data_IF_290187070597
#
_entry.id   IF_290187070597
#
_cell.length_a   1.000
_cell.length_b   1.000
_cell.length_c   1.000
_cell.angle_alpha   90.00
_cell.angle_beta   90.00
_cell.angle_gamma   90.00
#
_symmetry.space_group_name_H-M   'P 1'
#
loop_
_entity.id
_entity.type
_entity.pdbx_description
1 polymer ?
#
# COMPACT_ATOMS: atom_id res chain seq x y z
N UNK A 1 -16.35 -5.49 -23.95
CA UNK A 1 -15.47 -5.83 -22.86
C UNK A 1 -15.54 -4.77 -21.52
N UNK A 2 -15.98 -5.15 -20.85
CA UNK A 2 -15.96 -3.82 -19.87
C UNK A 2 -13.60 -4.09 -18.75
N UNK A 3 -13.42 -3.29 -18.81
CA UNK A 3 -12.18 -3.18 -18.23
C UNK A 3 -12.44 -3.03 -16.98
N UNK A 4 -12.53 -3.64 -15.87
CA UNK A 4 -12.98 -3.37 -14.68
C UNK A 4 -11.39 -2.53 -14.02
N UNK A 5 -11.93 -1.45 -13.60
CA UNK A 5 -11.24 -0.50 -12.60
C UNK A 5 -10.06 -1.10 -12.13
N UNK A 6 -10.02 -1.93 -11.36
CA UNK A 6 -9.18 -2.61 -10.28
C UNK A 6 -8.31 -3.71 -10.62
N UNK A 7 -7.02 -3.70 -11.08
CA UNK A 7 -6.09 -4.55 -11.55
C UNK A 7 -5.56 -4.52 -10.09
N UNK A 8 -5.57 -5.76 -9.61
CA UNK A 8 -4.28 -6.48 -8.60
C UNK A 8 -4.03 -5.87 -7.74
N UNK A 9 -3.15 -6.85 -6.61
CA UNK A 9 -2.90 -6.43 -5.21
C UNK A 9 -1.27 -5.84 -5.39
N UNK A 10 -0.96 -4.96 -4.85
CA UNK A 10 0.16 -4.51 -4.24
C UNK A 10 0.67 -5.30 -3.29
N UNK A 11 1.84 -6.14 -3.44
CA UNK A 11 2.66 -6.79 -2.69
C UNK A 11 3.41 -5.72 -2.41
N UNK A 12 4.20 -4.97 -1.58
CA UNK A 12 4.76 -4.60 -1.02
C UNK A 12 5.21 -5.60 0.30
N UNK A 13 6.56 -5.86 -0.17
CA UNK A 13 7.41 -6.71 0.72
C UNK A 13 8.61 -5.54 1.56
N UNK A 14 8.75 -5.67 2.74
CA UNK A 14 9.69 -4.77 3.30
C UNK A 14 10.62 -5.82 3.76
N UNK A 15 11.82 -5.32 3.59
CA UNK A 15 13.07 -6.57 3.15
C UNK A 15 14.02 -6.59 4.23
N UNK A 16 15.07 -6.99 4.17
CA UNK A 16 16.19 -8.07 5.05
C UNK A 16 17.08 -7.96 6.12
N UNK A 17 16.58 -7.86 7.38
CA UNK A 17 17.27 -7.53 8.39
C UNK A 17 18.61 -8.89 8.41
N UNK A 18 19.61 -8.47 8.59
CA UNK A 18 20.55 -9.10 8.95
C UNK A 18 21.35 -8.33 10.15
N UNK A 19 20.82 -8.53 11.31
CA UNK A 19 21.57 -8.24 12.95
C UNK A 19 20.72 -8.46 13.58
N UNK A 20 21.31 -9.72 14.56
CA UNK A 20 20.38 -10.09 16.00
C UNK A 20 19.46 -11.14 16.31
N UNK A 21 19.42 -11.92 16.77
CA UNK A 21 18.68 -12.79 16.64
C UNK A 21 17.55 -13.26 17.57
N UNK A 22 16.78 -11.72 17.52
CA UNK A 22 15.94 -11.72 17.75
C UNK A 22 14.72 -11.25 16.94
N UNK A 23 13.45 -11.72 16.67
CA UNK A 23 12.55 -11.47 15.66
C UNK A 23 12.48 -9.86 15.89
N UNK A 24 12.00 -9.06 14.53
CA UNK A 24 11.85 -7.65 14.65
C UNK A 24 10.65 -7.34 15.43
N UNK A 25 9.84 -8.09 15.65
CA UNK A 25 8.36 -7.36 16.35
C UNK A 25 7.24 -8.52 15.46
N UNK A 26 5.82 -7.93 16.08
CA UNK A 26 4.83 -8.71 15.48
C UNK A 26 5.38 -8.71 13.80
N UNK A 27 4.04 -9.31 13.32
CA UNK A 27 3.83 -9.08 11.42
C UNK A 27 5.23 -10.11 10.64
N UNK A 28 6.55 -9.98 11.45
CA UNK A 28 7.38 -10.59 10.49
C UNK A 28 7.84 -12.02 10.44
N UNK A 29 7.85 -12.30 9.35
CA UNK A 29 8.09 -13.49 8.86
C UNK A 29 9.60 -14.18 8.48
N UNK A 30 10.35 -15.25 9.26
CA UNK A 30 11.52 -15.39 8.28
C UNK A 30 11.69 -16.53 7.18
N UNK A 31 11.88 -15.95 5.87
CA UNK A 31 12.13 -16.38 4.78
C UNK A 31 13.01 -17.80 4.77
N UNK A 32 12.72 -18.85 5.01
CA UNK A 32 13.37 -19.69 4.85
C UNK A 32 14.63 -20.30 3.83
N UNK A 33 13.97 -19.33 2.91
CA UNK A 33 15.33 -19.27 1.56
C UNK A 33 16.68 -18.15 1.80
N UNK A 34 16.47 -17.43 2.14
CA UNK A 34 17.27 -16.28 2.20
C UNK A 34 17.65 -16.16 3.51
N UNK A 35 17.20 -16.44 4.40
CA UNK A 35 17.26 -15.99 6.51
C UNK A 35 16.85 -14.87 6.85
N UNK A 36 16.00 -14.06 5.99
CA UNK A 36 15.91 -13.11 6.15
C UNK A 36 14.41 -12.81 6.77
N UNK A 37 14.32 -11.46 7.28
CA UNK A 37 12.91 -11.72 8.34
C UNK A 37 11.70 -10.63 6.93
N UNK A 38 10.61 -10.98 6.51
CA UNK A 38 9.84 -10.16 6.13
C UNK A 38 8.56 -9.66 6.42
N UNK A 39 8.02 -8.50 5.80
CA UNK A 39 6.80 -8.33 5.68
C UNK A 39 6.03 -7.86 4.68
N UNK A 40 4.49 -8.70 4.50
CA UNK A 40 3.90 -8.57 3.50
C UNK A 40 2.56 -7.72 3.61
N UNK A 41 2.72 -6.31 2.36
CA UNK A 41 1.43 -5.72 2.50
C UNK A 41 0.49 -6.11 1.50
N UNK A 42 -0.40 -6.13 1.38
CA UNK A 42 -1.57 -6.44 -0.26
C UNK A 42 -2.33 -5.33 -0.25
N UNK A 43 -2.75 -4.32 -1.29
CA UNK A 43 -3.73 -3.29 -1.21
C UNK A 43 -4.05 -3.56 -2.81
N UNK A 44 -4.89 -2.68 -3.22
CA UNK A 44 -5.46 -2.35 -4.72
C UNK A 44 -5.38 -1.27 -5.40
N UNK A 45 -5.10 -1.07 -5.92
CA UNK A 45 -4.83 -0.28 -7.56
C UNK A 45 -5.78 0.56 -8.33
N UNK A 46 -5.64 1.91 -8.74
CA UNK A 46 -6.75 2.01 -9.63
C UNK A 46 -5.77 2.62 -10.87
N UNK A 47 -6.17 2.28 -12.05
CA UNK A 47 -5.44 2.58 -13.29
C UNK A 47 -5.99 4.01 -13.46
N UNK A 48 -4.76 5.04 -13.88
CA UNK A 48 -5.72 6.91 -13.85
C UNK A 48 -6.16 6.63 -15.49
N UNK A 49 -6.86 8.24 -15.76
CA UNK A 49 -7.31 7.96 -17.45
C UNK A 49 -6.58 7.88 -17.92
N UNK A 50 -5.24 8.41 -17.62
CA UNK A 50 -3.60 8.33 -18.74
C UNK A 50 -3.55 7.09 -18.61
N UNK A 51 -3.36 6.05 -17.65
CA UNK A 51 -3.18 4.69 -17.40
C UNK A 51 -4.39 4.18 -18.61
N UNK A 52 -5.38 4.17 -19.13
CA UNK A 52 -6.67 3.82 -19.79
C UNK A 52 -6.44 4.45 -21.05
N UNK A 53 -5.58 5.55 -21.21
CA UNK A 53 -5.84 6.13 -22.74
C UNK A 53 -4.50 5.37 -22.96
N UNK A 54 -3.48 5.11 -22.51
CA UNK A 54 -2.30 4.42 -22.54
C UNK A 54 -2.61 2.95 -23.03
N UNK A 55 -3.12 2.24 -22.95
CA UNK A 55 -4.13 0.85 -22.87
C UNK A 55 -4.72 0.80 -24.50
N UNK A 56 -5.43 1.90 -24.69
CA UNK A 56 -6.56 2.18 -25.95
C UNK A 56 -4.94 2.59 -27.11
N UNK A 57 -4.60 3.57 -26.53
CA UNK A 57 -3.34 3.99 -27.59
C UNK A 57 -2.58 2.75 -27.97
N UNK A 58 -2.50 1.65 -27.23
CA UNK A 58 -1.24 0.25 -27.42
C UNK A 58 -2.24 -0.42 -28.50
N UNK A 59 -3.36 0.08 -28.90
CA UNK A 59 -4.30 -0.93 -29.61
C UNK A 59 -3.70 0.06 -31.22
N UNK A 60 -3.98 1.30 -31.19
CA UNK A 60 -4.12 2.13 -32.42
C UNK A 60 -2.54 2.12 -33.05
N UNK A 61 -1.68 1.85 -32.42
CA UNK A 61 -0.25 2.24 -32.88
C UNK A 61 0.52 1.42 -32.61
N UNK A 62 0.15 0.32 -32.54
CA UNK A 62 1.47 -1.07 -32.45
C UNK A 62 2.72 -0.96 -31.29
N UNK A 63 3.61 -1.77 -31.33
CA UNK A 63 4.37 -1.72 -30.60
C UNK A 63 5.80 -0.67 -30.71
N UNK A 64 5.47 -0.17 -31.86
CA UNK A 64 6.99 0.80 -32.44
C UNK A 64 6.41 1.85 -32.20
N UNK A 65 6.74 3.04 -31.55
CA UNK A 65 6.85 4.37 -31.84
C UNK A 65 6.06 5.44 -31.69
N UNK A 66 4.62 4.81 -31.07
CA UNK A 66 3.76 6.22 -30.53
C UNK A 66 3.13 6.06 -28.88
N UNK A 67 3.63 4.87 -28.61
CA UNK A 67 3.58 4.54 -26.90
C UNK A 67 4.36 3.69 -26.48
N UNK A 68 5.55 3.85 -25.53
CA UNK A 68 6.59 3.83 -24.99
C UNK A 68 5.71 2.96 -23.81
N UNK A 69 6.88 2.29 -23.93
CA UNK A 69 6.61 1.18 -22.63
C UNK A 69 6.92 1.72 -20.99
N UNK A 70 6.25 0.77 -20.29
CA UNK A 70 6.55 1.06 -18.72
C UNK A 70 7.41 0.54 -17.93
N UNK A 71 8.35 1.50 -17.47
CA UNK A 71 9.47 1.49 -16.82
C UNK A 71 10.04 2.11 -15.74
N UNK A 72 8.95 2.49 -15.09
CA UNK A 72 9.59 2.57 -13.63
C UNK A 72 8.11 2.72 -12.67
N UNK A 73 8.58 2.04 -11.41
CA UNK A 73 7.83 2.18 -10.41
C UNK A 73 8.83 3.44 -9.30
N UNK A 74 7.28 4.07 -9.21
CA UNK A 74 7.75 5.09 -8.03
C UNK A 74 7.00 4.80 -6.58
N UNK A 75 7.36 5.58 -5.75
CA UNK A 75 6.97 5.72 -4.03
C UNK A 75 6.91 6.65 -3.73
N UNK A 76 5.89 7.07 -2.71
CA UNK A 76 5.76 8.44 -2.67
C UNK A 76 5.13 8.24 -0.56
N UNK A 77 4.78 9.63 0.06
CA UNK A 77 4.38 9.90 1.26
C UNK A 77 3.22 9.90 1.46
N UNK A 78 2.68 10.36 0.13
CA UNK A 78 1.13 10.97 -0.09
C UNK A 78 -0.21 9.65 0.27
N UNK A 79 -1.22 10.34 0.98
CA UNK A 79 -1.95 9.21 1.63
C UNK A 79 -3.40 9.74 1.47
N UNK A 80 -3.65 10.49 0.34
CA UNK A 80 -4.88 10.94 -0.19
C UNK A 80 -5.17 9.69 -1.14
N UNK A 81 -6.17 9.41 -1.23
CA UNK A 81 -6.88 8.38 -1.71
C UNK A 81 -6.95 8.32 -3.29
N UNK A 82 -6.35 7.22 -3.92
CA UNK A 82 -6.30 7.29 -5.24
C UNK A 82 -7.62 7.26 -6.17
N UNK A 83 -7.23 8.78 -7.21
CA UNK A 83 -8.48 9.02 -7.69
C UNK A 83 -7.98 8.75 -9.56
N UNK A 84 -9.23 8.38 -10.41
CA UNK A 84 -8.83 8.31 -11.37
C UNK A 84 -8.11 9.29 -12.26
N UNK A 85 -8.69 10.64 -11.93
CA UNK A 85 -8.29 12.23 -11.87
C UNK A 85 -6.64 12.27 -11.77
N UNK A 86 -6.26 11.42 -11.38
CA UNK A 86 -4.72 11.50 -10.77
C UNK A 86 -3.53 11.18 -12.22
N UNK A 87 -2.33 12.41 -11.93
CA UNK A 87 -1.49 12.84 -12.83
C UNK A 87 -0.48 12.08 -12.50
N UNK A 88 0.02 12.46 -11.00
CA UNK A 88 1.10 12.33 -10.84
C UNK A 88 0.92 11.59 -8.97
N UNK A 89 2.00 10.83 -8.34
CA UNK A 89 2.10 10.69 -7.38
C UNK A 89 1.93 11.75 -6.13
N UNK A 90 0.54 11.85 -5.50
CA UNK A 90 0.94 13.38 -4.28
C UNK A 90 2.36 13.58 -3.34
N UNK A 91 3.05 12.91 -3.58
CA UNK A 91 4.52 13.31 -2.80
C UNK A 91 5.15 11.98 -3.04
N UNK A 92 5.75 12.26 -4.57
CA UNK A 92 6.96 11.43 -5.04
C UNK A 92 8.17 11.16 -3.86
N UNK A 93 8.45 10.50 -3.64
CA UNK A 93 10.21 10.30 -3.10
C UNK A 93 11.03 9.62 -3.89
N UNK A 94 10.56 9.03 -4.76
CA UNK A 94 11.87 8.52 -5.67
C UNK A 94 11.00 7.64 -6.50
N UNK A 95 11.47 7.68 -7.52
CA UNK A 95 11.20 6.72 -8.84
C UNK A 95 11.88 6.01 -9.72
N UNK A 96 12.16 4.70 -9.83
CA UNK A 96 13.31 3.65 -10.17
C UNK A 96 12.75 2.79 -11.49
N UNK A 97 14.01 2.60 -12.39
CA UNK A 97 13.82 1.78 -13.13
C UNK A 97 12.92 -0.21 -12.39
N UNK A 98 12.12 -0.41 -13.25
CA UNK A 98 11.69 -1.51 -12.94
C UNK A 98 12.25 -2.76 -13.35
N UNK A 99 12.98 -4.02 -11.80
CA UNK A 99 13.88 -4.72 -12.25
C UNK A 99 13.45 -5.84 -13.17
N UNK A 100 12.36 -6.26 -13.16
CA UNK A 100 12.08 -7.44 -13.67
C UNK A 100 10.68 -7.70 -14.10
N UNK A 101 10.03 -7.65 -15.24
CA UNK A 101 8.69 -8.33 -15.50
C UNK A 101 8.51 -10.18 -16.05
N UNK A 102 7.65 -10.51 -14.78
CA UNK A 102 7.63 -12.13 -14.89
C UNK A 102 6.86 -12.97 -16.26
N UNK A 103 6.10 -12.36 -16.76
CA UNK A 103 5.30 -12.57 -17.79
C UNK A 103 5.69 -12.42 -19.19
N UNK A 104 6.77 -12.35 -19.73
CA UNK A 104 7.00 -11.44 -20.74
C UNK A 104 6.03 -12.66 -22.03
N UNK A 105 5.88 -13.97 -22.29
CA UNK A 105 4.76 -14.38 -22.65
C UNK A 105 3.62 -14.90 -22.68
N UNK A 106 2.56 -13.94 -22.49
CA UNK A 106 1.39 -14.27 -21.89
C UNK A 106 0.74 -15.40 -22.81
N UNK A 107 0.34 -16.70 -22.38
CA UNK A 107 -0.61 -17.26 -23.06
C UNK A 107 -1.55 -18.51 -22.17
N UNK A 108 -1.71 -17.74 -21.42
CA UNK A 108 -2.30 -18.28 -20.12
C UNK A 108 -3.94 -17.21 -19.50
N UNK A 109 -5.01 -18.00 -19.47
CA UNK A 109 -5.76 -17.29 -18.58
C UNK A 109 -6.09 -17.62 -17.33
N UNK A 110 -6.63 -16.56 -16.80
CA UNK A 110 -6.14 -15.07 -16.45
C UNK A 110 -4.96 -15.02 -17.10
N UNK A 111 -4.90 -13.59 -18.13
CA UNK A 111 -3.68 -12.82 -18.53
C UNK A 111 -2.88 -12.40 -17.12
N UNK A 112 -1.66 -12.35 -16.94
CA UNK A 112 -1.41 -11.86 -15.59
C UNK A 112 0.04 -11.11 -16.01
N UNK A 113 0.32 -9.90 -15.46
CA UNK A 113 1.82 -9.17 -16.03
C UNK A 113 2.03 -9.03 -14.49
N UNK A 114 3.63 -8.84 -14.24
CA UNK A 114 3.55 -8.68 -12.73
C UNK A 114 5.09 -7.69 -12.84
N UNK A 115 5.20 -6.88 -12.55
CA UNK A 115 6.00 -5.97 -12.75
C UNK A 115 6.47 -5.58 -11.38
N UNK A 116 8.14 -5.60 -11.30
CA UNK A 116 8.51 -5.90 -10.01
C UNK A 116 10.17 -4.71 -9.47
N UNK A 117 9.88 -4.01 -8.42
CA UNK A 117 11.30 -3.46 -7.98
C UNK A 117 11.81 -3.73 -7.29
N UNK A 118 13.00 -4.10 -6.36
CA UNK A 118 13.06 -3.59 -5.49
C UNK A 118 13.95 -2.48 -4.97
N UNK A 119 13.71 -1.48 -4.01
CA UNK A 119 14.59 -0.43 -3.56
C UNK A 119 15.47 -1.02 -2.73
N UNK A 120 16.64 -0.36 -3.05
CA UNK A 120 17.36 -0.24 -1.98
C UNK A 120 17.71 0.07 -0.59
N UNK A 121 18.95 -0.33 0.36
CA UNK A 121 18.95 -0.06 1.71
C UNK A 121 19.11 2.17 1.59
N UNK A 122 19.60 2.55 0.41
CA UNK A 122 19.56 3.91 0.35
C UNK A 122 18.96 4.74 -0.16
N UNK A 123 18.14 4.00 -0.70
CA UNK A 123 16.61 4.44 -1.52
C UNK A 123 15.56 4.69 -1.06
N UNK A 124 14.15 5.67 -1.28
CA UNK A 124 13.28 5.38 -0.95
C UNK A 124 12.76 5.60 0.88
N UNK A 125 13.96 5.85 1.06
CA UNK A 125 13.96 6.08 3.01
C UNK A 125 13.00 7.19 3.41
N UNK A 126 11.39 6.49 3.65
CA UNK A 126 10.55 7.66 4.20
C UNK A 126 9.34 6.54 4.64
N UNK A 127 8.19 7.48 5.40
CA UNK A 127 7.41 6.93 5.40
C UNK A 127 6.39 6.94 4.56
N UNK A 128 6.43 5.54 3.71
CA UNK A 128 6.20 5.46 2.29
C UNK A 128 4.49 4.93 2.05
N UNK A 129 3.85 5.69 1.76
CA UNK A 129 2.10 5.25 1.46
C UNK A 129 1.48 5.19 0.50
N UNK A 130 1.94 5.44 -0.35
CA UNK A 130 1.86 5.31 -2.12
C UNK A 130 2.72 5.25 -2.93
N UNK A 131 2.57 4.24 -3.89
CA UNK A 131 3.17 3.82 -5.05
C UNK A 131 2.19 3.61 -6.61
N UNK A 132 3.45 4.40 -7.66
CA UNK A 132 2.80 4.55 -8.59
C UNK A 132 3.68 3.80 -10.00
N UNK A 133 2.83 3.48 -11.08
CA UNK A 133 3.77 2.48 -12.56
C UNK A 133 3.44 3.99 -13.36
N UNK A 134 4.97 4.16 -14.04
CA UNK A 134 5.19 5.28 -14.91
C UNK A 134 5.91 4.83 -16.32
N UNK A 135 5.90 5.63 -16.88
CA UNK A 135 6.21 5.52 -18.18
C UNK A 135 7.85 5.86 -18.51
N UNK A 136 8.15 7.12 -17.74
CA UNK A 136 9.63 7.94 -18.01
C UNK A 136 9.63 8.72 -16.62
N UNK A 137 11.30 8.71 -16.14
CA UNK A 137 12.24 8.66 -15.16
C UNK A 137 11.36 10.22 -14.51
N UNK A 138 10.60 11.19 -14.75
CA UNK A 138 10.23 12.13 -14.13
C UNK A 138 8.95 12.25 -14.95
N UNK A 139 8.15 13.54 -14.30
CA UNK A 139 7.01 13.70 -14.64
C UNK A 139 5.48 12.90 -14.81
N UNK A 140 4.65 13.46 -15.23
CA UNK A 140 2.94 13.02 -15.98
C UNK A 140 3.35 12.57 -17.32
N UNK A 141 2.50 12.08 -17.52
CA UNK A 141 1.23 10.92 -16.92
C UNK A 141 2.06 9.87 -16.01
N UNK A 142 1.10 9.39 -14.96
CA UNK A 142 1.29 7.68 -14.40
C UNK A 142 0.15 6.91 -14.86
N UNK A 143 0.59 5.52 -15.25
CA UNK A 143 -0.55 4.57 -15.51
C UNK A 143 -1.40 3.96 -14.50
N UNK A 144 -0.92 4.27 -12.89
CA UNK A 144 -1.83 3.30 -11.83
C UNK A 144 -1.44 3.65 -10.84
N UNK A 145 -1.66 4.29 -10.08
CA UNK A 145 -1.84 4.62 -8.77
C UNK A 145 -2.38 3.74 -7.26
N UNK A 146 -1.78 3.08 -6.34
CA UNK A 146 -2.08 2.40 -5.31
C UNK A 146 -1.63 2.84 -3.65
N UNK A 147 -2.56 2.92 -2.75
CA UNK A 147 -1.94 3.12 -1.44
C UNK A 147 -1.45 2.18 -0.79
N UNK A 148 -0.57 1.59 -0.01
CA UNK A 148 -0.05 0.42 0.26
C UNK A 148 -0.97 -0.43 1.48
N UNK A 149 -1.81 0.09 1.65
CA UNK A 149 -3.04 -0.24 2.49
C UNK A 149 -4.26 0.94 2.80
N UNK A 150 -5.19 0.25 2.97
CA UNK A 150 -6.29 1.60 2.84
C UNK A 150 -7.55 0.88 3.69
N UNK A 151 -8.40 1.64 4.74
CA UNK A 151 -9.62 0.69 4.79
C UNK A 151 -10.94 2.15 5.37
N UNK A 152 -11.46 1.49 5.67
CA UNK A 152 -13.01 2.50 6.31
C UNK A 152 -12.96 1.87 7.84
N UNK A 153 -13.18 2.77 8.88
CA UNK A 153 -13.41 2.35 9.99
C UNK A 153 -15.25 2.76 10.28
N UNK A 154 -15.66 1.76 10.82
CA UNK A 154 -16.79 1.72 11.01
C UNK A 154 -17.10 1.96 12.34
N UNK A 155 -16.62 1.51 13.32
CA UNK A 155 -16.57 1.94 14.99
C UNK A 155 -15.39 2.02 15.38
N UNK A 156 -15.47 2.70 16.77
CA UNK A 156 -14.49 2.88 17.84
C UNK A 156 -14.93 2.56 18.97
N UNK A 157 -14.46 2.44 19.84
CA UNK A 157 -14.14 1.85 21.11
C UNK A 157 -14.01 2.58 22.25
N UNK A 158 -14.60 2.92 23.44
CA UNK A 158 -13.60 4.44 24.13
C UNK A 158 -13.30 3.16 24.92
N UNK A 159 -12.47 2.40 24.81
CA UNK A 159 -11.86 1.46 26.17
C UNK A 159 -10.20 1.60 26.32
N UNK A 160 -9.78 0.87 26.71
CA UNK A 160 -8.03 0.74 27.08
C UNK A 160 -7.89 -1.03 26.46
N UNK A 161 -7.15 -1.03 25.36
CA UNK A 161 -7.02 -0.69 24.38
C UNK A 161 -8.37 -0.28 23.54
N UNK A 162 -7.86 0.60 22.90
CA UNK A 162 -8.65 1.18 21.55
C UNK A 162 -9.12 0.29 20.67
N UNK A 163 -10.09 -0.24 20.49
CA UNK A 163 -10.74 -1.41 19.16
C UNK A 163 -11.67 -0.22 18.38
N UNK A 164 -10.42 -0.58 16.83
CA UNK A 164 -11.13 -0.31 15.81
C UNK A 164 -11.97 -1.37 14.97
N UNK A 165 -13.25 -1.39 14.43
CA UNK A 165 -14.34 -2.02 13.52
C UNK A 165 -13.83 -1.34 12.51
N UNK A 166 -13.59 -2.12 11.11
CA UNK A 166 -12.75 -2.23 9.91
C UNK A 166 -13.06 -3.27 8.87
N UNK A 167 -13.86 -4.16 8.61
CA UNK A 167 -14.33 -4.72 7.78
C UNK A 167 -13.08 -5.21 6.51
N UNK A 168 -12.63 -6.66 7.01
CA UNK A 168 -11.28 -7.18 6.02
C UNK A 168 -10.49 -6.14 5.95
N UNK A 169 -9.74 -5.46 6.92
CA UNK A 169 -8.66 -4.77 6.83
C UNK A 169 -7.94 -4.71 6.29
N UNK A 170 -7.45 -6.74 6.40
CA UNK A 170 -6.03 -6.91 5.47
C UNK A 170 -4.69 -6.51 6.41
N UNK A 171 -4.66 -6.40 7.94
CA UNK A 171 -3.39 -5.62 8.68
C UNK A 171 -2.64 -6.71 9.24
N UNK A 172 -1.80 -6.96 9.88
CA UNK A 172 -1.29 -7.76 10.29
C UNK A 172 -0.25 -7.24 11.40
N UNK A 173 -0.18 -7.49 12.85
CA UNK A 173 0.19 -7.49 13.93
C UNK A 173 1.69 -6.55 14.03
N UNK A 174 1.70 -5.44 14.47
CA UNK A 174 2.91 -4.49 14.51
C UNK A 174 2.85 -3.29 13.13
N UNK A 175 1.87 -3.65 12.57
CA UNK A 175 1.62 -2.74 11.32
C UNK A 175 1.64 -1.48 11.72
N UNK A 176 2.13 -0.23 11.24
CA UNK A 176 1.63 0.97 10.98
C UNK A 176 0.72 1.75 10.29
N UNK A 177 -0.19 2.34 11.09
CA UNK A 177 -1.45 3.05 10.19
C UNK A 177 -1.33 4.58 10.85
N UNK A 178 -1.81 5.46 10.00
CA UNK A 178 -2.46 7.01 10.15
C UNK A 178 -4.22 7.06 9.80
N UNK A 179 -4.04 8.00 11.08
CA UNK A 179 -6.10 7.41 10.94
C UNK A 179 -6.36 9.06 10.80
N UNK A 180 -7.27 9.21 9.76
CA UNK A 180 -7.67 10.67 9.69
C UNK A 180 -9.30 10.39 9.45
N UNK A 181 -10.07 11.59 9.97
CA UNK A 181 -11.36 11.95 9.50
C UNK A 181 -12.50 11.03 10.18
N UNK A 182 -12.01 10.68 11.32
CA UNK A 182 -12.71 10.21 12.35
C UNK A 182 -13.62 11.49 13.25
N UNK A 183 -14.94 11.05 13.03
CA UNK A 183 -15.63 12.14 13.60
C UNK A 183 -16.52 11.51 15.23
N UNK A 184 -16.53 12.48 16.27
CA UNK A 184 -16.50 11.75 17.44
C UNK A 184 -15.43 11.82 18.25
N UNK A 185 -14.55 10.73 17.92
CA UNK A 185 -13.09 10.44 18.87
C UNK A 185 -12.21 11.13 17.87
N UNK A 186 -11.83 12.58 18.11
CA UNK A 186 -10.86 13.47 16.99
C UNK A 186 -9.69 13.29 17.18
N UNK A 187 -9.51 12.99 18.06
CA UNK A 187 -7.91 12.57 19.12
C UNK A 187 -7.20 11.99 18.64
N UNK A 188 -7.97 10.71 17.52
CA UNK A 188 -7.81 9.78 17.00
C UNK A 188 -6.77 10.68 15.41
N UNK A 189 -7.84 11.98 14.66
CA UNK A 189 -6.78 12.01 13.61
C UNK A 189 -5.35 12.69 13.30
N UNK A 190 -4.71 12.24 12.72
CA UNK A 190 -3.60 12.85 12.05
C UNK A 190 -2.38 11.95 12.99
N UNK A 191 -3.02 11.25 13.60
CA UNK A 191 -2.13 10.28 14.52
C UNK A 191 -1.27 8.87 13.97
N UNK A 192 -0.40 8.82 14.14
CA UNK A 192 0.42 7.19 13.58
C UNK A 192 0.37 5.91 14.89
N UNK A 193 -0.34 5.19 14.22
CA UNK A 193 -0.56 4.05 15.62
C UNK A 193 -0.05 2.46 15.21
N UNK A 194 0.20 1.55 15.85
CA UNK A 194 0.45 0.44 15.63
C UNK A 194 -0.51 -0.78 15.44
N UNK A 195 -0.70 -1.35 14.79
CA UNK A 195 -2.30 -2.39 15.00
C UNK A 195 -1.52 -4.00 15.68
N UNK A 196 -2.85 -4.09 16.68
CA UNK A 196 -2.61 -5.24 17.28
C UNK A 196 -3.78 -6.34 16.77
N UNK A 197 -4.12 -7.01 15.66
CA UNK A 197 -4.94 -7.59 15.14
C UNK A 197 -5.68 -8.62 15.65
N UNK A 198 -7.06 -8.06 16.29
CA UNK A 198 -7.60 -9.13 17.51
C UNK A 198 -8.79 -10.35 16.14
N UNK A 199 -9.26 -9.77 15.09
CA UNK A 199 -10.33 -10.56 14.34
C UNK A 199 -9.69 -9.94 12.74
N UNK A 200 -10.19 -10.57 11.51
CA UNK A 200 -10.20 -10.41 10.66
C UNK A 200 -10.77 -8.76 10.18
N UNK A 201 -11.75 -8.34 11.41
CA UNK A 201 -12.67 -7.36 11.07
C UNK A 201 -12.59 -5.65 12.04
N UNK A 202 -11.61 -6.53 13.29
CA UNK A 202 -10.92 -5.84 13.96
C UNK A 202 -10.12 -5.47 14.72
N UNK A 203 -9.44 -4.26 15.11
CA UNK A 203 -7.89 -3.92 15.39
C UNK A 203 -8.06 -3.18 16.99
N UNK A 204 -6.83 -3.61 18.08
CA UNK A 204 -6.43 -2.73 19.13
C UNK A 204 -5.50 -1.63 18.76
N UNK A 205 -5.41 -0.10 18.60
CA UNK A 205 -4.27 0.54 18.71
C UNK A 205 -3.32 0.48 19.95
N UNK A 206 -2.23 0.94 19.63
CA UNK A 206 -0.91 0.74 20.12
C UNK A 206 0.14 1.88 19.61
N UNK A 207 0.92 2.06 21.01
CA UNK A 207 1.77 3.30 20.56
C UNK A 207 3.06 3.00 19.98
N UNK A 208 3.41 1.68 20.14
CA UNK A 208 4.59 1.15 19.75
C UNK A 208 4.76 -0.20 19.10
N UNK A 209 5.71 -0.84 18.28
CA UNK A 209 5.85 -2.17 17.50
C UNK A 209 5.83 -3.23 18.20
N UNK A 210 5.99 -3.02 19.21
CA UNK A 210 6.14 -4.36 20.64
C UNK A 210 4.71 -4.41 20.94
N UNK A 211 4.10 -3.53 20.70
CA UNK A 211 2.89 -3.80 21.48
C UNK A 211 2.15 -3.56 23.01
N UNK A 212 3.00 -3.13 23.57
CA UNK A 212 3.00 -2.63 24.99
C UNK A 212 2.61 -1.83 25.59
N UNK A 213 2.68 -0.72 24.92
CA UNK A 213 1.86 0.43 25.16
C UNK A 213 0.42 0.89 24.51
N UNK A 214 -0.79 0.25 25.48
CA UNK A 214 -2.14 0.71 24.11
C UNK A 214 -2.37 1.96 24.24
N UNK A 215 -3.18 2.15 23.70
CA UNK A 215 -3.96 3.75 23.26
C UNK A 215 -5.28 3.83 24.08
N UNK A 216 -5.23 4.38 25.22
CA UNK A 216 -6.13 4.58 26.35
C UNK A 216 -7.48 5.56 25.94
N UNK A 217 -8.61 5.01 25.23
CA UNK A 217 -9.43 5.99 24.71
C UNK A 217 -10.43 6.07 25.76
N UNK A 218 -10.29 5.92 27.36
CA UNK A 218 -11.26 6.11 27.90
C UNK A 218 -11.93 7.41 28.48
N UNK A 219 -10.88 8.55 28.02
CA UNK A 219 -11.26 9.97 28.22
C UNK A 219 -11.25 10.83 26.84
N UNK A 220 -11.66 9.75 25.30
CA UNK A 220 -11.79 10.74 24.40
C UNK A 220 -13.46 10.84 24.57
N UNK A 221 -13.83 11.36 23.02
CA UNK A 221 -15.29 11.67 22.99
C UNK A 221 -15.48 10.40 22.24
N UNK A 222 -16.78 10.15 22.01
CA UNK A 222 -17.53 8.63 21.74
C UNK A 222 -17.57 8.48 20.11
N UNK A 223 -16.92 7.72 19.16
CA UNK A 223 -17.29 7.63 18.20
C UNK A 223 -18.13 8.19 17.73
N UNK A 224 -18.76 9.02 16.21
CA UNK A 224 -19.80 8.92 15.82
C UNK A 224 -19.57 8.55 13.78
N UNK A 225 -20.60 8.15 13.84
CA UNK A 225 -20.82 7.96 12.59
C UNK A 225 -21.59 9.09 11.53
N UNK A 226 -21.26 10.83 11.91
CA UNK A 226 -22.42 11.16 11.24
C UNK A 226 -22.30 11.64 9.51
N UNK A 227 -20.90 11.01 9.52
CA UNK A 227 -20.60 10.88 7.65
C UNK A 227 -20.28 9.48 7.61
N UNK A 228 -20.78 8.20 7.08
CA UNK A 228 -20.90 7.23 6.74
C UNK A 228 -19.62 7.21 5.72
N UNK A 229 -18.46 6.53 5.85
CA UNK A 229 -16.95 5.86 5.39
C UNK A 229 -16.15 7.29 5.53
N UNK A 230 -16.20 8.49 6.03
CA UNK A 230 -15.08 9.01 6.21
C UNK A 230 -13.86 8.61 6.29
N UNK A 231 -14.28 8.26 7.88
CA UNK A 231 -12.89 8.18 8.62
C UNK A 231 -12.72 6.95 8.06
N UNK A 232 -11.16 6.86 8.42
CA UNK A 232 -10.20 6.08 6.98
C UNK A 232 -8.51 5.69 8.19
N UNK A 233 -8.27 4.54 7.58
CA UNK A 233 -6.68 4.11 8.09
C UNK A 233 -6.08 4.06 6.92
N UNK A 234 -4.99 4.56 6.64
CA UNK A 234 -3.96 4.32 5.42
C UNK A 234 -2.68 3.80 6.31
N UNK A 235 -2.21 2.64 5.59
CA UNK A 235 -0.83 1.96 6.11
C UNK A 235 0.23 2.69 5.71
N UNK A 236 1.32 2.52 6.48
CA UNK A 236 2.37 3.24 6.62
C UNK A 236 3.87 1.84 6.23
N UNK A 237 4.56 2.02 5.71
CA UNK A 237 5.42 1.05 5.47
C UNK A 237 6.67 2.17 5.83
N UNK A 238 7.29 2.15 6.97
CA UNK A 238 8.59 3.16 7.54
C UNK A 238 9.55 2.36 7.49
N UNK A 239 10.35 2.65 5.97
CA UNK A 239 11.45 2.43 5.77
C UNK A 239 12.51 3.44 5.97
N UNK A 240 13.40 2.84 6.20
CA UNK A 240 14.66 2.87 7.00
C UNK A 240 16.36 2.63 6.15
N UNK A 241 16.73 2.87 6.03
CA UNK A 241 18.44 2.97 5.65
C UNK A 241 18.64 1.35 5.92
N UNK A 242 17.92 0.70 6.96
CA UNK A 242 18.56 -0.60 6.93
C UNK A 242 18.01 -1.69 6.63
N UNK A 243 16.95 -1.16 5.61
CA UNK A 243 15.68 -2.05 4.99
C UNK A 243 15.51 -1.72 3.64
N UNK A 244 15.38 -2.82 3.10
CA UNK A 244 15.49 -3.13 1.48
C UNK A 244 13.67 -3.18 1.22
N UNK A 245 12.74 -2.46 0.15
CA UNK A 245 11.75 -2.36 -0.05
C UNK A 245 11.58 -3.67 -1.60
N UNK A 246 10.58 -4.31 -1.96
CA UNK A 246 10.44 -4.56 -3.03
C UNK A 246 8.75 -4.44 -3.08
N UNK A 247 8.24 -3.13 -4.12
CA UNK A 247 7.06 -3.18 -5.03
C UNK A 247 6.66 -4.10 -5.86
N UNK A 248 5.61 -4.43 -5.29
CA UNK A 248 5.35 -5.60 -6.97
C UNK A 248 3.61 -5.06 -7.45
N UNK A 249 4.08 -4.91 -8.72
CA UNK A 249 2.08 -4.46 -9.47
C UNK A 249 2.03 -5.92 -10.25
N UNK A 250 0.70 -6.22 -9.99
CA UNK A 250 0.04 -7.45 -10.55
C UNK A 250 -1.04 -6.60 -11.41
N UNK A 251 -0.75 -6.69 -12.65
CA UNK A 251 -1.59 -6.63 -13.68
C UNK A 251 -2.94 -7.82 -14.56
N UNK A 252 -3.50 -7.89 -13.73
CA UNK A 252 -4.19 -9.36 -13.99
C UNK A 252 -5.94 -8.68 -14.55
N UNK A 253 -6.00 -9.29 -15.83
CA UNK A 253 -7.35 -9.21 -16.69
C UNK A 253 -8.09 -10.84 -16.01
N UNK A 254 -9.40 -10.57 -15.85
CA UNK A 254 -9.74 -11.45 -15.25
C UNK A 254 -10.28 -12.29 -16.47
N UNK A 255 -10.02 -14.11 -15.89
CA UNK A 255 -10.57 -14.81 -17.00
C UNK A 255 -12.20 -14.93 -16.92
N UNK A 256 -12.58 -15.12 -18.03
CA UNK A 256 -13.93 -15.13 -18.99
C UNK A 256 -15.24 -16.33 -17.91
#
# INVERSE_FOLDING_TARGET
>A
MQLSDRCGVIIGRIGTMRARLDCPGPGWARDPRTGLYLKKSRSKNIITLSGLSFMAKSIQYGNADAGGTLRYIGTGTGYTYPAKGDTALVAETLRAEIDSWTNTNIASDPVVMIATKMFLTTEANAALMECGLFKASTGAPMFCRGLFGYGLITNATQADPVVIESVGHGLADGDKILIEAVEGMTELNGNAYYVDVLTGDTFGLYTDAALSASVNGTGFTAYTDASPNNATWKKIIPKTSAETLTVTYSLTFPAD
#
